data_IF_010541745847
#
_entry.id   IF_010541745847
#
_cell.length_a   1.000
_cell.length_b   1.000
_cell.length_c   1.000
_cell.angle_alpha   90.00
_cell.angle_beta   90.00
_cell.angle_gamma   90.00
#
_symmetry.space_group_name_H-M   'P 1'
#
loop_
_entity.id
_entity.type
_entity.pdbx_description
1 polymer ?
#
# COMPACT_ATOMS: atom_id res chain seq x y z
N UNK A 1 23.93 33.00 48.77
CA UNK A 1 22.08 32.84 48.53
C UNK A 1 22.24 32.46 47.19
N UNK A 2 22.59 31.23 46.68
CA UNK A 2 21.79 31.09 44.93
C UNK A 2 20.71 31.23 45.15
N UNK A 3 19.98 31.30 43.99
CA UNK A 3 18.42 31.74 43.97
C UNK A 3 18.48 30.93 42.61
N UNK A 4 17.63 29.77 42.53
CA UNK A 4 17.29 29.27 41.47
C UNK A 4 15.98 29.50 41.03
N UNK A 5 15.82 30.09 39.51
CA UNK A 5 14.81 30.73 38.78
C UNK A 5 14.25 29.36 38.24
N UNK A 6 12.99 29.36 37.86
CA UNK A 6 12.41 27.99 38.02
C UNK A 6 11.37 28.50 36.70
N UNK A 7 11.76 28.23 35.07
CA UNK A 7 10.95 28.55 34.11
C UNK A 7 9.88 28.12 34.14
N UNK A 8 8.42 28.79 34.01
CA UNK A 8 6.91 28.46 33.65
C UNK A 8 6.74 28.10 32.43
N UNK A 9 7.22 26.86 31.59
CA UNK A 9 6.47 26.76 30.35
C UNK A 9 5.49 26.70 30.44
N UNK A 10 4.71 27.62 30.09
CA UNK A 10 3.11 28.23 29.48
C UNK A 10 2.56 27.14 28.20
N UNK A 11 2.00 26.09 27.91
CA UNK A 11 2.16 25.43 26.81
C UNK A 11 0.97 25.91 26.04
N UNK A 12 0.98 26.43 25.02
CA UNK A 12 -0.35 27.13 24.28
C UNK A 12 -1.37 26.08 23.80
N UNK A 13 -2.30 26.03 24.17
CA UNK A 13 -3.32 24.73 23.64
C UNK A 13 -3.58 24.74 22.07
N UNK A 14 -2.53 24.22 21.83
CA UNK A 14 -3.22 24.60 19.73
C UNK A 14 -4.25 23.85 19.62
N UNK A 15 -5.63 25.23 19.09
CA UNK A 15 -6.53 25.03 18.75
C UNK A 15 -6.70 24.52 17.17
N UNK A 16 -7.08 23.40 16.89
CA UNK A 16 -7.06 22.79 15.57
C UNK A 16 -8.16 23.39 14.88
N UNK A 17 -8.06 23.85 14.03
CA UNK A 17 -8.29 24.87 12.88
C UNK A 17 -9.22 23.54 12.55
N UNK A 18 -10.81 23.58 12.24
CA UNK A 18 -11.45 22.85 12.06
C UNK A 18 -10.99 22.37 10.29
N UNK A 19 -11.20 21.15 9.90
CA UNK A 19 -10.70 20.36 9.01
C UNK A 19 -11.68 20.78 7.50
N UNK A 20 -11.18 21.19 6.55
CA UNK A 20 -12.02 21.42 5.72
C UNK A 20 -12.02 19.74 4.88
N UNK A 21 -13.23 19.85 4.94
CA UNK A 21 -13.67 18.28 4.45
C UNK A 21 -13.05 18.51 2.73
N UNK A 22 -11.95 17.62 2.47
CA UNK A 22 -12.01 16.73 1.78
C UNK A 22 -12.91 16.02 0.34
N UNK A 23 -12.65 16.44 -0.38
CA UNK A 23 -13.97 15.95 -1.19
C UNK A 23 -13.90 14.34 -1.34
N UNK A 24 -14.95 13.59 -0.73
CA UNK A 24 -15.06 12.19 -0.69
C UNK A 24 -14.68 11.29 -1.84
N UNK A 25 -13.47 11.30 -2.43
CA UNK A 25 -13.30 10.40 -3.27
C UNK A 25 -14.07 9.05 -3.48
N UNK A 26 -15.21 8.60 -3.98
CA UNK A 26 -15.83 7.29 -4.21
C UNK A 26 -14.99 6.08 -3.91
N UNK A 27 -15.87 5.52 -2.77
CA UNK A 27 -15.61 3.82 -3.20
C UNK A 27 -15.28 3.58 -4.71
N UNK A 28 -13.81 2.73 -4.89
CA UNK A 28 -13.40 2.45 -6.11
C UNK A 28 -14.01 0.97 -6.43
N UNK A 29 -15.30 0.85 -7.19
CA UNK A 29 -15.18 -0.12 -7.41
C UNK A 29 -16.39 -0.24 -8.62
N UNK A 30 -16.18 1.14 -9.81
CA UNK A 30 -16.97 1.61 -10.54
C UNK A 30 -16.32 0.99 -12.17
N UNK A 31 -15.06 0.17 -12.23
CA UNK A 31 -14.90 -0.46 -13.48
C UNK A 31 -15.04 -1.95 -13.44
N UNK A 32 -15.34 -2.59 -12.54
CA UNK A 32 -15.96 -4.06 -12.36
C UNK A 32 -14.93 -5.05 -11.68
N UNK A 33 -13.44 -4.29 -12.29
CA UNK A 33 -12.03 -5.27 -11.46
C UNK A 33 -12.69 -5.85 -10.44
N UNK A 34 -12.32 -7.17 -10.12
CA UNK A 34 -11.62 -7.81 -8.85
C UNK A 34 -10.67 -7.91 -8.15
N UNK A 35 -9.50 -7.18 -9.15
CA UNK A 35 -7.89 -7.80 -8.67
C UNK A 35 -7.50 -7.37 -7.71
N UNK A 36 -7.06 -8.32 -6.79
CA UNK A 36 -6.73 -7.82 -5.46
C UNK A 36 -7.50 -7.83 -4.58
N UNK A 37 -9.15 -7.70 -4.74
CA UNK A 37 -10.00 -7.03 -3.81
C UNK A 37 -10.97 -8.63 -3.47
N UNK A 38 -11.09 -9.54 -3.89
CA UNK A 38 -11.69 -10.81 -3.71
C UNK A 38 -10.36 -12.24 -3.56
N UNK A 39 -10.76 -12.66 -3.17
CA UNK A 39 -9.81 -14.11 -2.57
C UNK A 39 -9.89 -14.73 -4.02
N UNK A 40 -10.86 -15.20 -5.10
CA UNK A 40 -10.64 -15.29 -6.53
C UNK A 40 -9.86 -14.65 -7.11
N UNK A 41 -9.89 -13.90 -7.12
CA UNK A 41 -8.41 -12.87 -7.76
C UNK A 41 -7.61 -11.85 -7.17
N UNK A 42 -6.68 -13.06 -5.99
CA UNK A 42 -5.60 -12.18 -5.58
C UNK A 42 -4.67 -11.52 -6.19
N UNK A 43 -3.54 -10.75 -5.73
CA UNK A 43 -2.66 -10.34 -6.02
C UNK A 43 -1.08 -11.34 -5.37
N UNK A 44 -1.04 -12.07 -7.04
CA UNK A 44 0.08 -13.07 -6.54
C UNK A 44 1.50 -11.95 -7.24
N UNK A 45 2.35 -12.12 -5.85
CA UNK A 45 3.38 -12.01 -5.43
C UNK A 45 4.14 -12.53 -5.68
N UNK A 46 4.12 -14.29 -5.32
CA UNK A 46 5.26 -14.55 -4.98
C UNK A 46 6.08 -14.43 -3.64
N UNK A 47 7.34 -15.81 -3.68
CA UNK A 47 8.49 -15.29 -2.75
C UNK A 47 7.93 -14.87 -1.09
N UNK A 48 6.82 -15.53 -0.98
CA UNK A 48 6.51 -15.21 0.53
C UNK A 48 6.47 -14.56 0.96
N UNK A 49 6.67 -13.52 2.10
CA UNK A 49 7.03 -12.64 2.87
C UNK A 49 8.04 -11.45 2.46
N UNK A 50 9.05 -11.77 1.71
CA UNK A 50 10.03 -10.82 1.19
C UNK A 50 9.04 -10.22 -0.14
N UNK A 51 8.22 -11.17 -0.99
CA UNK A 51 7.40 -10.80 -1.93
C UNK A 51 6.41 -10.03 -1.69
N UNK A 52 5.64 -9.95 -0.87
CA UNK A 52 4.78 -9.37 0.16
C UNK A 52 5.41 -8.23 0.30
N UNK A 53 6.16 -7.63 1.07
CA UNK A 53 7.25 -6.70 1.39
C UNK A 53 7.12 -5.79 -0.13
N UNK A 54 7.85 -6.51 -0.67
CA UNK A 54 8.01 -5.46 -1.87
C UNK A 54 6.95 -5.24 -2.98
N UNK A 55 6.30 -6.03 -3.06
CA UNK A 55 4.69 -5.85 -3.51
C UNK A 55 4.15 -3.79 -2.67
N UNK A 56 4.49 -4.48 -1.54
CA UNK A 56 3.83 -2.78 -0.81
C UNK A 56 5.40 -2.01 -0.35
N UNK A 57 5.85 -1.74 -1.27
CA UNK A 57 6.90 -1.02 -0.94
C UNK A 57 6.90 -0.20 -2.78
N UNK A 58 6.38 -1.27 -3.35
CA UNK A 58 6.04 -0.64 -4.87
C UNK A 58 4.81 0.22 -4.90
N UNK A 59 3.29 -0.46 -4.06
CA UNK A 59 2.22 0.08 -4.27
C UNK A 59 2.27 1.46 -3.79
N UNK A 60 1.58 2.46 -4.40
CA UNK A 60 1.30 3.55 -4.28
C UNK A 60 -0.70 4.05 -4.70
N UNK A 61 -1.10 4.99 -3.97
CA UNK A 61 -2.03 5.96 -4.47
C UNK A 61 -2.02 6.55 -5.98
N UNK A 62 -3.32 6.96 -6.03
CA UNK A 62 -3.18 7.28 -7.51
C UNK A 62 -2.29 8.34 -8.24
N UNK A 63 -1.82 9.23 -6.92
CA UNK A 63 -0.95 10.83 -7.11
C UNK A 63 0.09 10.33 -6.66
N UNK A 64 0.85 9.39 -6.36
CA UNK A 64 2.03 8.34 -6.17
C UNK A 64 1.98 8.43 -4.18
N UNK A 65 0.83 8.77 -3.84
CA UNK A 65 0.99 8.89 -2.29
C UNK A 65 1.41 7.19 -1.80
N UNK A 66 1.93 7.31 -0.62
CA UNK A 66 2.86 6.19 0.05
C UNK A 66 1.36 5.43 0.78
N UNK A 67 1.07 4.49 0.61
CA UNK A 67 0.33 3.05 1.02
C UNK A 67 1.39 3.13 2.44
N UNK A 68 -0.01 3.17 3.51
CA UNK A 68 0.12 2.50 4.90
C UNK A 68 -0.83 0.98 4.63
N UNK A 69 -0.48 -0.26 5.21
CA UNK A 69 -1.16 -1.41 5.23
C UNK A 69 -0.82 -2.14 6.66
N UNK A 70 -1.49 -2.70 6.68
CA UNK A 70 -1.48 -4.09 8.31
C UNK A 70 -2.12 -5.18 7.43
N UNK A 71 -1.34 -6.37 7.85
CA UNK A 71 -1.68 -7.76 8.21
C UNK A 71 -3.09 -8.10 8.77
N UNK A 72 -3.78 -8.34 8.37
CA UNK A 72 -5.30 -8.69 8.77
C UNK A 72 -5.00 -10.29 9.60
N UNK A 73 -4.10 -11.26 8.54
CA UNK A 73 -4.12 -12.64 8.80
C UNK A 73 -4.39 -13.47 7.71
N UNK A 74 -4.11 -14.59 7.95
CA UNK A 74 -4.73 -15.70 6.47
C UNK A 74 -6.10 -15.28 6.37
N UNK A 75 -6.25 -15.58 4.93
CA UNK A 75 -7.63 -15.55 4.11
C UNK A 75 -8.57 -16.93 5.09
N UNK A 76 -10.06 -16.40 4.83
CA UNK A 76 -10.72 -17.64 4.33
C UNK A 76 -11.50 -18.59 5.21
N UNK A 77 -10.98 -18.50 6.59
CA UNK A 77 -11.44 -19.33 7.64
C UNK A 77 -12.89 -18.68 7.63
N UNK A 78 -13.89 -19.13 7.09
CA UNK A 78 -15.39 -17.99 7.41
C UNK A 78 -16.31 -19.75 7.93
N UNK A 79 -16.06 -20.94 8.10
CA UNK A 79 -16.67 -22.22 8.44
C UNK A 79 -15.97 -22.85 8.76
N UNK A 80 -16.45 -24.31 9.59
CA UNK A 80 -15.84 -25.29 10.01
C UNK A 80 -15.17 -26.05 9.62
N UNK A 81 -15.34 -25.98 8.19
CA UNK A 81 -14.54 -26.90 7.02
C UNK A 81 -14.17 -25.98 6.14
N UNK A 82 -12.61 -25.35 6.57
CA UNK A 82 -11.88 -24.05 5.62
C UNK A 82 -11.83 -25.07 4.62
N UNK A 83 -12.43 -23.96 3.33
CA UNK A 83 -11.81 -24.14 1.94
C UNK A 83 -10.59 -24.19 1.43
N UNK A 84 -10.07 -25.71 1.28
CA UNK A 84 -8.70 -25.56 0.86
C UNK A 84 -8.15 -24.51 -0.55
N UNK A 85 -9.01 -23.96 -1.14
CA UNK A 85 -9.24 -23.64 -2.48
C UNK A 85 -8.50 -21.90 -2.46
N UNK A 86 -8.55 -21.28 -1.22
CA UNK A 86 -7.94 -20.17 -1.12
C UNK A 86 -6.53 -20.29 0.12
N UNK A 87 -6.41 -21.15 0.85
CA UNK A 87 -5.43 -21.84 1.47
C UNK A 87 -4.15 -21.05 1.30
N UNK A 88 -3.91 -20.31 2.03
CA UNK A 88 -2.42 -19.20 1.96
C UNK A 88 -2.25 -18.48 1.21
N UNK A 89 -3.50 -17.52 1.28
CA UNK A 89 -3.81 -16.59 0.74
C UNK A 89 -3.63 -15.55 2.34
N UNK A 90 -2.95 -14.23 2.16
CA UNK A 90 -3.13 -13.49 3.57
C UNK A 90 -3.81 -12.20 3.24
N UNK A 91 -4.60 -11.56 4.29
CA UNK A 91 -5.67 -10.24 3.74
C UNK A 91 -4.98 -9.33 4.95
N UNK A 92 -4.63 -8.15 4.08
CA UNK A 92 -4.18 -6.66 4.53
C UNK A 92 -5.70 -5.63 4.00
N UNK A 93 -5.25 -5.28 4.88
CA UNK A 93 -5.55 -3.55 5.36
C UNK A 93 -5.13 -2.60 4.91
N UNK A 94 -5.61 -1.89 3.49
CA UNK A 94 -4.97 -0.72 3.26
C UNK A 94 -5.10 0.44 2.25
N UNK A 95 -4.64 1.57 3.18
CA UNK A 95 -4.40 2.72 2.58
C UNK A 95 -3.55 3.82 2.19
N UNK A 96 -4.27 5.07 2.17
CA UNK A 96 -3.00 5.95 1.81
C UNK A 96 -4.46 7.47 1.87
N UNK A 97 -3.38 8.48 2.20
CA UNK A 97 -3.65 9.95 2.62
C UNK A 97 -4.90 10.06 1.34
N UNK A 98 -6.19 10.94 1.95
CA UNK A 98 -7.28 11.06 0.45
C UNK A 98 -8.32 9.64 0.04
N UNK A 99 -7.55 8.82 0.67
CA UNK A 99 -8.73 7.22 0.57
C UNK A 99 -10.09 7.69 1.77
N UNK A 100 -11.11 7.52 1.41
CA UNK A 100 -12.14 7.62 2.17
C UNK A 100 -12.29 6.74 3.49
N UNK A 101 -12.39 5.10 3.29
CA UNK A 101 -11.72 3.81 4.33
C UNK A 101 -10.68 2.86 3.89
N UNK A 102 -9.85 2.32 4.64
CA UNK A 102 -8.94 1.36 4.27
C UNK A 102 -9.51 0.02 3.50
N UNK A 103 -8.67 0.00 2.20
CA UNK A 103 -9.60 -1.28 1.37
C UNK A 103 -9.23 -2.76 2.18
N UNK A 104 -9.63 -3.79 1.68
CA UNK A 104 -8.90 -4.98 1.91
C UNK A 104 -8.37 -5.61 0.88
N UNK A 105 -7.43 -6.14 0.63
CA UNK A 105 -6.08 -6.85 -0.41
C UNK A 105 -6.11 -8.20 0.11
N UNK A 106 -6.54 -8.97 -0.53
CA UNK A 106 -6.12 -10.32 -0.68
C UNK A 106 -4.79 -10.73 -1.77
N UNK A 107 -3.72 -10.90 -0.99
CA UNK A 107 -2.56 -11.59 -1.36
C UNK A 107 -2.07 -12.86 -1.55
N UNK A 108 -1.71 -13.97 -2.56
CA UNK A 108 -0.92 -15.04 -2.77
C UNK A 108 0.44 -14.69 -3.00
N UNK A 109 1.00 -14.86 -0.99
CA UNK A 109 2.55 -14.70 -1.14
C UNK A 109 3.00 -16.26 -2.06
N UNK A 110 2.30 -17.25 -2.22
CA UNK A 110 2.92 -18.80 -2.58
C UNK A 110 3.42 -18.53 -4.15
N UNK A 111 2.42 -18.08 -5.02
CA UNK A 111 2.48 -17.73 -6.36
C UNK A 111 2.73 -16.46 -7.19
N UNK A 112 3.57 -16.61 -8.16
CA UNK A 112 4.27 -15.21 -8.21
C UNK A 112 3.30 -15.25 -9.92
N UNK A 113 2.90 -14.07 -10.38
CA UNK A 113 2.58 -13.27 -11.50
C UNK A 113 3.47 -12.38 -12.04
N UNK A 114 2.42 -11.57 -12.72
CA UNK A 114 3.19 -10.20 -13.26
C UNK A 114 2.44 -9.34 -12.48
N UNK A 115 3.66 -8.61 -11.96
CA UNK A 115 2.90 -7.59 -10.89
C UNK A 115 1.93 -6.41 -11.15
N UNK A 116 1.03 -6.29 -11.05
CA UNK A 116 -0.03 -5.21 -11.00
C UNK A 116 -0.33 -4.30 -9.82
N UNK A 117 -0.63 -3.04 -10.21
CA UNK A 117 -1.89 -3.08 -8.88
C UNK A 117 -2.96 -3.14 -9.27
N UNK A 118 -3.68 -2.74 -8.01
CA UNK A 118 -5.68 -3.35 -7.97
C UNK A 118 -5.76 -1.56 -8.35
N UNK A 119 -7.40 -2.05 -8.62
CA UNK A 119 -8.01 -0.70 -9.70
C UNK A 119 -7.68 0.37 -8.29
N UNK A 120 -7.35 1.88 -8.45
CA UNK A 120 -7.43 2.82 -7.87
C UNK A 120 -6.25 2.89 -6.90
N UNK A 121 -5.05 2.38 -7.46
CA UNK A 121 -3.31 1.84 -6.67
C UNK A 121 -2.78 2.46 -8.28
N UNK A 122 -1.36 2.72 -8.22
CA UNK A 122 -0.49 2.24 -8.64
C UNK A 122 0.48 1.56 -8.29
N UNK A 123 1.34 1.48 -10.01
CA UNK A 123 2.66 0.30 -9.21
C UNK A 123 3.89 1.37 -9.87
N UNK A 124 4.90 1.91 -8.52
CA UNK A 124 6.34 2.56 -8.65
C UNK A 124 7.42 2.14 -8.90
N UNK A 125 8.74 2.31 -9.64
CA UNK A 125 9.69 1.59 -9.64
C UNK A 125 9.91 0.15 -10.10
N UNK A 126 8.95 -0.20 -10.59
CA UNK A 126 9.13 -1.21 -11.65
C UNK A 126 9.60 -0.55 -13.65
N UNK A 127 10.16 0.78 -13.67
CA UNK A 127 10.04 1.26 -14.47
C UNK A 127 12.07 2.07 -14.03
N UNK A 128 12.57 2.01 -13.14
CA UNK A 128 14.16 2.22 -12.77
C UNK A 128 15.10 1.83 -13.54
N UNK A 129 14.83 0.95 -14.09
CA UNK A 129 15.94 0.15 -14.58
C UNK A 129 15.50 0.68 -16.30
N UNK A 130 16.01 2.06 -16.54
CA UNK A 130 16.42 2.20 -17.98
C UNK A 130 18.04 2.15 -18.04
N UNK A 131 18.12 1.14 -19.03
CA UNK A 131 19.40 0.70 -19.01
C UNK A 131 20.16 2.04 -19.58
N UNK A 132 21.29 2.18 -18.73
CA UNK A 132 22.47 3.74 -18.75
C UNK A 132 22.16 3.94 -20.29
N UNK A 133 21.53 4.59 -21.04
CA UNK A 133 22.22 4.76 -22.42
C UNK A 133 23.41 5.46 -22.48
N UNK A 134 24.45 4.49 -22.67
CA UNK A 134 25.97 4.80 -22.96
C UNK A 134 25.80 5.82 -24.47
N UNK A 135 25.91 7.19 -23.99
CA UNK A 135 26.47 8.11 -25.40
C UNK A 135 27.36 7.42 -26.11
N UNK A 136 26.73 7.15 -27.41
CA UNK A 136 27.60 6.81 -28.24
C UNK A 136 28.82 7.75 -28.71
N UNK A 137 29.34 8.94 -28.11
CA UNK A 137 30.27 9.39 -28.36
C UNK A 137 31.79 8.70 -28.05
N UNK A 138 31.85 7.33 -28.28
CA UNK A 138 33.39 7.13 -27.92
C UNK A 138 33.82 7.49 -29.73
N UNK A 139 34.58 8.83 -29.72
CA UNK A 139 35.59 8.89 -30.12
C UNK A 139 36.38 7.82 -31.22
N UNK A 140 36.47 7.47 -32.61
CA UNK A 140 37.13 6.92 -33.70
C UNK A 140 38.60 7.57 -33.42
N UNK A 141 39.60 7.56 -33.35
CA UNK A 141 40.55 7.60 -33.36
C UNK A 141 41.52 7.62 -35.02
#
# INVERSE_FOLDING_TARGET
MLTLSACASSNPAVVRAPREEAPAVASVTEDGSTYGYRAEDPVRVGWGNPGVMAFFELLRGPQGQRVAWKRLGPCCDTGPTPSLEYAGLEVFEVGYEGLMDPVRLYIDPNHGAAIRAPQGFTIEGLTARETPTTPSDVIEL
#
